data_IF_017154214290
#
_entry.id   IF_017154214290
#
_cell.length_a   1.000
_cell.length_b   1.000
_cell.length_c   1.000
_cell.angle_alpha   90.00
_cell.angle_beta   90.00
_cell.angle_gamma   90.00
#
_symmetry.space_group_name_H-M   'P 1'
#
loop_
_entity.id
_entity.type
_entity.pdbx_description
1 polymer ?
#
# COMPACT_ATOMS: atom_id res chain seq x y z
N UNK A 1 8.07 32.04 -8.20
CA UNK A 1 6.50 32.35 -7.96
C UNK A 1 6.04 31.16 -7.60
N UNK A 2 5.75 31.03 -5.85
CA UNK A 2 4.49 30.06 -4.65
C UNK A 2 6.05 29.39 -3.99
N UNK A 3 6.29 29.35 -3.85
CA UNK A 3 6.79 29.73 -2.61
C UNK A 3 6.62 28.11 -1.34
N UNK A 4 7.67 27.72 -0.93
CA UNK A 4 8.12 26.67 0.05
C UNK A 4 6.76 27.07 1.47
N UNK A 5 6.31 26.09 2.16
CA UNK A 5 5.59 25.90 3.33
C UNK A 5 5.86 24.65 3.55
N UNK A 6 6.53 24.86 4.66
CA UNK A 6 6.93 23.73 5.83
C UNK A 6 5.67 23.39 6.09
N UNK A 7 5.60 22.30 6.61
CA UNK A 7 4.51 22.38 8.06
C UNK A 7 4.85 20.55 8.77
N UNK A 8 4.43 20.37 9.11
CA UNK A 8 4.99 19.36 10.66
C UNK A 8 4.58 17.88 10.14
N UNK A 9 5.26 16.72 10.78
CA UNK A 9 5.20 15.47 10.68
C UNK A 9 3.33 15.50 11.07
N UNK A 10 2.16 15.62 10.51
CA UNK A 10 0.86 15.25 11.16
C UNK A 10 1.12 13.30 10.68
N UNK A 11 0.67 12.94 11.47
CA UNK A 11 -0.08 11.51 11.02
C UNK A 11 -1.17 11.36 10.77
N UNK A 12 -1.37 12.14 9.44
CA UNK A 12 -2.51 12.23 9.15
C UNK A 12 -3.19 10.86 7.87
N UNK A 13 -4.05 10.41 8.62
CA UNK A 13 -4.79 9.60 7.83
C UNK A 13 -4.60 9.03 6.54
N UNK A 14 -3.81 8.00 6.48
CA UNK A 14 -3.60 7.42 4.53
C UNK A 14 -4.82 7.53 4.58
N UNK A 15 -4.82 8.00 2.82
CA UNK A 15 -6.29 7.81 1.93
C UNK A 15 -6.07 6.82 1.22
N UNK A 16 -6.94 6.19 0.39
CA UNK A 16 -6.58 5.28 -0.55
C UNK A 16 -5.70 5.16 -1.48
N UNK A 17 -5.96 6.85 -2.36
CA UNK A 17 -4.77 7.21 -3.14
C UNK A 17 -3.04 7.20 -2.69
N UNK A 18 -3.13 7.34 -1.49
CA UNK A 18 -1.32 7.62 -1.01
C UNK A 18 -1.29 5.92 -0.94
N UNK A 19 -2.39 5.55 -0.63
CA UNK A 19 -1.61 3.60 -0.19
C UNK A 19 -1.25 2.93 -1.38
N UNK A 20 -2.62 3.11 -2.44
CA UNK A 20 -2.35 2.56 -4.09
C UNK A 20 -1.23 3.19 -4.43
N UNK A 21 -0.95 4.52 -4.48
CA UNK A 21 0.47 5.34 -4.58
C UNK A 21 1.42 4.10 -4.40
N UNK A 22 1.81 4.12 -2.97
CA UNK A 22 2.88 3.18 -2.10
C UNK A 22 2.73 1.86 -2.98
N UNK A 23 1.75 0.67 -2.74
CA UNK A 23 1.86 -0.17 -3.05
C UNK A 23 2.01 -0.27 -4.32
N UNK A 24 1.85 0.34 -5.78
CA UNK A 24 1.62 0.02 -6.83
C UNK A 24 3.26 0.74 -7.38
N UNK A 25 3.82 1.25 -6.39
CA UNK A 25 5.47 1.93 -6.53
C UNK A 25 6.23 1.22 -5.63
N UNK A 26 6.00 0.01 -5.07
CA UNK A 26 6.32 -1.21 -4.15
C UNK A 26 6.49 -2.36 -5.30
N UNK A 27 5.60 -2.51 -5.47
CA UNK A 27 5.53 -3.87 -6.82
C UNK A 27 5.75 -3.74 -8.03
N UNK A 28 5.83 -2.36 -8.56
CA UNK A 28 6.45 -1.84 -9.83
C UNK A 28 8.20 -1.95 -9.33
N UNK A 29 8.53 -1.59 -8.47
CA UNK A 29 10.27 -1.81 -8.45
C UNK A 29 10.66 -3.41 -7.91
N UNK A 30 9.46 -4.16 -7.02
CA UNK A 30 9.91 -5.66 -6.78
C UNK A 30 9.50 -6.21 -8.52
N UNK A 31 8.67 -6.03 -9.48
CA UNK A 31 9.21 -6.86 -10.31
C UNK A 31 9.63 -6.48 -11.12
N UNK A 32 10.29 -5.04 -11.36
CA UNK A 32 11.27 -4.23 -12.24
C UNK A 32 10.15 -3.92 -13.14
N UNK A 33 9.40 -3.71 -13.18
CA UNK A 33 8.26 -2.65 -14.47
C UNK A 33 7.88 -1.74 -14.04
N UNK A 34 6.96 -0.94 -14.73
CA UNK A 34 6.75 0.45 -14.86
C UNK A 34 5.38 0.27 -13.91
N UNK A 35 5.43 1.35 -12.89
CA UNK A 35 4.40 1.55 -11.98
C UNK A 35 2.84 1.42 -12.69
N UNK A 36 2.66 2.31 -13.90
CA UNK A 36 1.40 2.70 -14.49
C UNK A 36 0.99 1.16 -15.23
N UNK A 37 2.07 0.05 -15.18
CA UNK A 37 1.65 -1.19 -15.72
C UNK A 37 1.25 -2.16 -14.75
N UNK A 38 1.27 -1.82 -13.06
CA UNK A 38 0.26 -2.48 -12.50
C UNK A 38 -1.32 -2.37 -12.55
N UNK A 39 -1.73 -3.26 -12.46
CA UNK A 39 -3.34 -3.61 -12.62
C UNK A 39 -3.77 -3.36 -10.96
N UNK A 40 -4.47 -2.72 -10.87
CA UNK A 40 -4.51 -2.43 -9.13
C UNK A 40 -6.14 -3.87 -8.86
N UNK A 41 -6.58 -3.94 -9.57
CA UNK A 41 -7.69 -5.37 -9.36
C UNK A 41 -6.94 -6.64 -9.40
N UNK A 42 -5.86 -7.05 -9.97
CA UNK A 42 -5.37 -8.27 -9.99
C UNK A 42 -4.93 -8.60 -9.01
N UNK A 43 -5.16 -10.21 -8.65
CA UNK A 43 -4.52 -10.47 -7.62
C UNK A 43 -3.25 -10.73 -7.28
N UNK A 44 -2.57 -10.31 -5.78
CA UNK A 44 -1.43 -10.44 -5.54
C UNK A 44 -0.18 -11.68 -5.84
N UNK A 45 -1.63 -13.05 -5.83
CA UNK A 45 -0.91 -14.53 -6.56
C UNK A 45 -0.16 -14.57 -8.14
N UNK A 46 -1.15 -13.40 -9.11
CA UNK A 46 -0.98 -13.62 -10.50
C UNK A 46 0.35 -12.73 -10.87
N UNK A 47 0.78 -11.90 -9.69
CA UNK A 47 1.71 -11.42 -9.64
C UNK A 47 3.10 -11.89 -9.32
N UNK A 48 2.75 -13.10 -8.83
CA UNK A 48 4.08 -14.33 -8.49
C UNK A 48 4.52 -14.01 -7.73
N UNK A 49 3.83 -13.31 -6.62
CA UNK A 49 4.59 -12.78 -5.02
C UNK A 49 4.27 -14.35 -4.73
N UNK A 50 5.45 -14.91 -3.71
CA UNK A 50 5.02 -16.04 -2.82
C UNK A 50 4.24 -14.79 -1.49
N UNK A 51 4.63 -16.41 -0.49
CA UNK A 51 4.67 -15.95 0.75
C UNK A 51 5.09 -15.14 1.44
N UNK A 52 6.16 -15.37 1.48
CA UNK A 52 7.15 -14.58 2.01
C UNK A 52 7.62 -13.17 1.30
N UNK A 53 7.24 -12.80 0.01
CA UNK A 53 6.98 -11.40 -0.51
C UNK A 53 5.95 -11.10 -0.13
N UNK A 54 4.90 -11.65 0.02
CA UNK A 54 3.45 -10.60 0.92
C UNK A 54 3.78 -10.42 2.17
N UNK A 55 4.11 -11.35 3.26
CA UNK A 55 4.40 -10.94 4.32
C UNK A 55 5.90 -9.61 4.62
N UNK A 56 6.71 -10.00 3.80
CA UNK A 56 7.27 -8.47 3.62
C UNK A 56 6.98 -7.04 3.36
N UNK A 57 6.01 -7.30 2.13
CA UNK A 57 5.18 -6.25 1.72
C UNK A 57 4.07 -5.98 2.98
N UNK A 58 3.01 -6.62 3.78
CA UNK A 58 2.85 -6.21 4.63
C UNK A 58 3.56 -5.20 5.77
N UNK A 59 4.80 -6.24 6.38
CA UNK A 59 5.93 -4.93 7.22
C UNK A 59 6.27 -3.95 6.44
N UNK A 60 6.78 -3.54 5.67
CA UNK A 60 6.87 -2.65 5.32
C UNK A 60 6.10 -1.28 4.93
N UNK A 61 4.68 -1.85 4.73
CA UNK A 61 2.95 -1.10 4.62
C UNK A 61 2.71 -0.88 5.78
N UNK A 62 2.88 -1.59 6.99
CA UNK A 62 2.73 -1.47 8.61
C UNK A 62 3.69 -0.37 8.82
N UNK A 63 5.09 -0.37 8.80
CA UNK A 63 5.89 0.65 8.61
C UNK A 63 5.17 1.91 8.05
N UNK A 64 4.97 1.90 6.83
CA UNK A 64 3.72 2.69 6.13
C UNK A 64 2.81 3.77 6.63
N UNK A 65 2.01 2.85 7.31
CA UNK A 65 0.97 3.02 7.50
C UNK A 65 0.48 3.92 9.10
N UNK A 66 1.74 3.77 9.67
CA UNK A 66 1.92 3.75 11.34
C UNK A 66 0.76 2.75 12.00
N UNK A 67 0.60 2.07 11.49
CA UNK A 67 -0.28 0.81 13.09
C UNK A 67 0.15 -0.78 11.98
N UNK A 68 -0.24 -1.43 13.42
CA UNK A 68 0.17 -3.08 13.27
C UNK A 68 -1.33 -3.77 11.61
N UNK A 69 -0.62 -4.70 11.12
CA UNK A 69 -1.20 -4.92 10.15
C UNK A 69 -1.41 -6.65 10.26
N UNK A 70 -2.96 -7.37 10.14
CA UNK A 70 -2.65 -8.21 10.38
C UNK A 70 -2.30 -9.19 9.07
N UNK A 71 -1.35 -10.37 8.92
CA UNK A 71 -0.85 -10.56 8.18
C UNK A 71 -1.92 -11.60 7.03
N UNK A 72 -2.68 -11.87 7.61
CA UNK A 72 -4.35 -11.95 6.78
C UNK A 72 -4.76 -11.30 5.54
N UNK A 73 -4.04 -10.26 5.82
CA UNK A 73 -4.59 -8.81 5.19
C UNK A 73 -4.94 -9.47 3.25
N UNK A 74 -3.77 -10.22 3.10
CA UNK A 74 -3.76 -10.31 1.83
C UNK A 74 -4.52 -11.17 1.08
N UNK A 75 -4.93 -11.91 2.27
CA UNK A 75 -5.92 -13.66 1.65
C UNK A 75 -7.19 -12.72 1.72
N UNK A 76 -7.30 -11.40 2.92
CA UNK A 76 -8.66 -11.24 2.82
C UNK A 76 -8.85 -10.39 2.02
N UNK A 77 -7.73 -9.72 1.25
CA UNK A 77 -8.03 -8.11 0.53
C UNK A 77 -7.26 -8.35 -0.92
N UNK A 78 -7.34 -9.40 -2.31
CA UNK A 78 -6.41 -10.39 -2.52
C UNK A 78 -5.88 -9.06 -3.77
N UNK A 79 -6.08 -8.26 -3.65
CA UNK A 79 -6.29 -6.67 -4.91
C UNK A 79 -5.41 -5.61 -4.23
N UNK A 80 -4.37 -4.83 -5.24
CA UNK A 80 -3.54 -3.77 -4.57
C UNK A 80 -4.57 -2.60 -3.92
N UNK A 81 -6.29 -2.74 -4.72
CA UNK A 81 -7.02 -1.68 -5.04
C UNK A 81 -8.06 -1.99 -3.30
N UNK A 82 -8.50 -3.25 -2.95
CA UNK A 82 -9.27 -3.98 -2.26
C UNK A 82 -8.66 -3.57 -1.08
N UNK A 83 -6.98 -3.98 -1.05
CA UNK A 83 -6.30 -3.73 0.59
C UNK A 83 -6.17 -2.35 0.75
N UNK A 84 -5.86 -0.98 0.07
CA UNK A 84 -5.75 -0.28 -0.18
C UNK A 84 -6.84 0.20 0.72
N UNK A 85 -7.88 0.14 0.04
CA UNK A 85 -9.73 1.01 0.80
C UNK A 85 -9.43 0.23 1.89
N UNK A 86 -9.06 -1.03 2.54
CA UNK A 86 -9.58 -1.49 3.38
C UNK A 86 -8.56 -1.05 4.29
N UNK A 87 -7.22 -0.40 4.28
CA UNK A 87 -6.43 -0.17 5.09
C UNK A 87 -6.31 2.08 5.00
N UNK A 88 -7.33 2.51 3.93
CA UNK A 88 -7.65 3.86 4.20
C UNK A 88 -8.66 3.84 4.86
N UNK A 89 -9.56 2.66 5.08
CA UNK A 89 -11.27 2.77 6.47
C UNK A 89 -10.33 2.75 7.59
N UNK A 90 -9.39 1.48 7.81
CA UNK A 90 -8.83 1.45 9.27
C UNK A 90 -7.90 2.96 9.57
N UNK A 91 -7.59 3.47 8.87
CA UNK A 91 -6.80 4.71 8.97
C UNK A 91 -7.67 5.81 9.36
N UNK A 92 -8.47 5.87 8.79
CA UNK A 92 -9.97 7.11 8.72
C UNK A 92 -10.49 7.15 10.02
N UNK A 93 -10.55 5.60 10.59
CA UNK A 93 -11.24 5.33 11.93
C UNK A 93 -10.30 5.18 13.37
N UNK A 94 -9.26 5.82 13.03
CA UNK A 94 -8.46 6.38 14.17
C UNK A 94 -8.48 7.62 14.35
#
# INVERSE_FOLDING_TARGET
MKSATSNAVEHDAKSHEDILDWMTGYLAARLRTDRGSIDVNRQFIDYGLDSADAMKMVGDLEDYVGFELSPSLPYQYPTIDALAQALADLSAGR
#
